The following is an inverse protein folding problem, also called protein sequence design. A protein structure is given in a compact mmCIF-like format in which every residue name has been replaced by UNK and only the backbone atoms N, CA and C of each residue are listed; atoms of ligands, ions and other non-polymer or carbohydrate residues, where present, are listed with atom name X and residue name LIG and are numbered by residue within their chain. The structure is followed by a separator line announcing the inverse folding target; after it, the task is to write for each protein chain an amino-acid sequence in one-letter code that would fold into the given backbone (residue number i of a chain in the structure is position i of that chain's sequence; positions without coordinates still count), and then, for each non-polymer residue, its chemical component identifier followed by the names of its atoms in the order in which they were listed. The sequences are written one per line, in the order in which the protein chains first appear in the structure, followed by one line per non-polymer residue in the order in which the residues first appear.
data_IF_118187175978
#
_entry.id   IF_118187175978
#
_cell.length_a   1.000
_cell.length_b   1.000
_cell.length_c   1.000
_cell.angle_alpha   90.00
_cell.angle_beta   90.00
_cell.angle_gamma   90.00
#
_symmetry.space_group_name_H-M   'P 1'
#
loop_
_entity.id
_entity.type
_entity.pdbx_description
1 polymer ?
#
# COMPACT_ATOMS: atom_id res chain seq x y z
N UNK A 1 3.82 3.04 0.72
CA UNK A 1 4.41 1.28 1.19
C UNK A 1 3.39 0.35 1.61
N UNK A 2 3.92 -0.89 0.87
CA UNK A 2 2.83 -2.27 1.29
C UNK A 2 3.70 -2.71 1.60
N UNK A 3 3.55 -3.64 3.03
CA UNK A 3 4.60 -4.73 4.27
C UNK A 3 3.50 -5.75 3.85
N UNK A 4 4.34 -7.19 4.21
CA UNK A 4 3.76 -8.40 4.62
C UNK A 4 3.44 -8.48 5.90
N UNK A 5 2.73 -9.36 6.31
CA UNK A 5 2.82 -9.52 7.72
C UNK A 5 4.40 -9.94 8.52
N UNK A 6 4.91 -10.10 7.84
CA UNK A 6 6.60 -10.14 8.64
C UNK A 6 7.58 -9.05 8.39
N UNK A 7 6.65 -8.09 8.04
CA UNK A 7 7.51 -6.96 7.44
C UNK A 7 8.36 -6.39 6.71
N UNK A 8 8.18 -7.59 5.65
CA UNK A 8 8.89 -7.63 3.87
C UNK A 8 8.56 -6.36 3.46
N UNK A 9 9.21 -5.32 2.55
CA UNK A 9 8.30 -4.24 1.73
C UNK A 9 7.99 -5.01 0.74
N UNK A 10 6.49 -5.20 0.30
CA UNK A 10 6.05 -6.19 -1.27
C UNK A 10 5.91 -4.55 -1.96
N UNK A 11 5.88 -3.35 -1.97
CA UNK A 11 5.75 -2.67 -2.73
C UNK A 11 5.89 -1.51 -2.76
N UNK A 12 6.36 -0.08 -3.35
CA UNK A 12 6.32 1.26 -3.22
C UNK A 12 5.70 1.92 -4.10
N UNK A 13 4.81 2.61 -4.26
CA UNK A 13 4.56 3.34 -5.31
C UNK A 13 4.59 5.70 -4.61
N UNK A 14 5.28 5.77 -5.76
CA UNK A 14 5.29 7.42 -5.75
C UNK A 14 3.89 7.73 -6.25
N UNK A 15 3.48 9.22 -5.57
CA UNK A 15 2.69 9.58 -5.98
C UNK A 15 2.61 11.17 -6.28
N UNK A 16 3.92 11.51 -6.27
CA UNK A 16 4.24 12.68 -6.61
C UNK A 16 3.56 13.62 -7.68
N UNK A 17 3.30 13.01 -8.70
CA UNK A 17 2.27 13.21 -9.97
C UNK A 17 0.93 13.09 -10.05
N UNK A 18 0.39 12.42 -8.97
CA UNK A 18 -1.06 12.28 -8.93
C UNK A 18 -2.31 13.08 -9.07
N UNK A 19 -2.89 13.20 -9.94
CA UNK A 19 -3.39 14.45 -10.25
C UNK A 19 -4.99 14.49 -9.30
N UNK A 20 -5.56 13.02 -8.96
CA UNK A 20 -6.83 12.72 -8.25
C UNK A 20 -6.98 11.44 -7.62
N UNK A 21 -7.27 10.39 -8.54
CA UNK A 21 -7.29 8.90 -8.13
C UNK A 21 -6.13 7.95 -8.71
N UNK A 22 -5.44 6.69 -7.78
CA UNK A 22 -4.78 5.80 -8.41
C UNK A 22 -5.74 4.78 -7.64
N UNK A 23 -6.08 3.96 -8.89
CA UNK A 23 -6.10 2.30 -8.63
C UNK A 23 -4.60 1.51 -8.24
N UNK A 24 -5.05 0.92 -7.49
CA UNK A 24 -3.51 -0.08 -7.08
C UNK A 24 -4.16 -1.34 -7.25
N UNK A 25 -3.69 -2.11 -8.46
CA UNK A 25 -4.40 -3.46 -9.01
C UNK A 25 -3.77 -4.29 -7.97
N UNK A 26 -4.15 -5.44 -7.27
CA UNK A 26 -4.01 -6.33 -6.11
C UNK A 26 -3.78 -7.55 -6.80
N UNK A 27 -3.92 -7.92 -8.34
CA UNK A 27 -3.96 -9.42 -8.53
C UNK A 27 -2.72 -10.01 -8.56
N UNK A 28 -1.75 -9.36 -8.64
CA UNK A 28 -0.54 -10.17 -8.39
C UNK A 28 0.15 -10.22 -7.08
N UNK A 29 -0.89 -10.11 -5.81
CA UNK A 29 -0.35 -10.09 -4.61
C UNK A 29 -1.19 -11.48 -4.15
N UNK A 30 -0.27 -12.30 -3.37
CA UNK A 30 -0.83 -13.43 -2.73
C UNK A 30 -2.13 -13.16 -1.80
N UNK A 31 -2.69 -14.24 -1.48
CA UNK A 31 -3.86 -13.46 -0.36
C UNK A 31 -2.88 -13.99 0.89
N UNK A 32 -3.24 -12.77 1.70
CA UNK A 32 -2.70 -12.73 3.57
C UNK A 32 -3.28 -11.37 3.84
N UNK A 33 -2.60 -11.05 4.72
CA UNK A 33 -2.79 -9.80 4.98
C UNK A 33 -1.65 -8.87 4.88
N UNK A 34 -2.02 -7.43 4.84
CA UNK A 34 -0.72 -6.55 4.83
C UNK A 34 -0.91 -5.29 5.02
N UNK A 35 0.08 -4.63 5.31
CA UNK A 35 -0.39 -3.32 5.64
C UNK A 35 0.31 -2.30 5.05
N UNK A 36 -0.76 -1.04 4.51
CA UNK A 36 -0.65 0.00 3.84
C UNK A 36 0.16 1.35 4.31
N UNK A 37 0.55 1.50 4.20
CA UNK A 37 1.47 2.74 4.53
C UNK A 37 1.06 3.97 3.61
N UNK A 38 0.62 4.80 3.94
CA UNK A 38 0.40 6.00 2.53
C UNK A 38 0.54 7.26 4.16
N UNK A 39 1.65 7.46 2.87
CA UNK A 39 2.38 9.09 3.41
C UNK A 39 1.99 10.12 2.96
N UNK A 40 1.81 11.45 2.80
CA UNK A 40 1.79 12.31 2.45
C UNK A 40 2.02 13.66 3.24
N UNK A 41 2.97 14.78 2.87
CA UNK A 41 3.96 15.88 3.43
C UNK A 41 3.82 15.84 4.77
N UNK A 42 2.50 15.72 5.68
CA UNK A 42 2.34 16.56 6.53
C UNK A 42 1.24 15.50 7.35
N UNK A 43 1.42 14.29 7.36
CA UNK A 43 0.62 13.03 7.98
C UNK A 43 0.65 11.76 7.20
N UNK A 44 0.66 10.92 7.79
CA UNK A 44 0.58 9.41 7.37
C UNK A 44 -0.84 8.45 7.83
N UNK A 45 -1.28 7.46 7.65
CA UNK A 45 -2.29 6.75 7.85
C UNK A 45 -1.96 5.63 7.59
N UNK A 46 -1.72 4.44 8.06
CA UNK A 46 -1.48 2.89 7.99
C UNK A 46 -3.37 2.45 7.80
N UNK A 47 -3.05 1.64 6.92
CA UNK A 47 -4.48 0.53 7.35
C UNK A 47 -4.10 -0.94 6.74
N UNK A 48 -4.53 -1.66 7.41
CA UNK A 48 -5.06 -3.21 7.12
C UNK A 48 -5.69 -3.91 5.60
N UNK A 49 -4.92 -4.49 5.25
CA UNK A 49 -5.78 -5.03 3.67
C UNK A 49 -5.79 -6.54 3.62
N UNK A 50 -6.92 -7.03 3.06
CA UNK A 50 -6.96 -8.52 3.58
C UNK A 50 -7.34 -8.93 2.08
N UNK A 51 -6.31 -9.62 1.21
CA UNK A 51 -6.71 -10.11 0.31
C UNK A 51 -7.01 -11.77 0.19
N UNK A 52 -7.94 -11.92 0.01
CA UNK A 52 -8.22 -13.32 -0.15
C UNK A 52 -8.08 -14.16 -1.63
#
# INVERSE_FOLDING_TARGET
MIYDLNGKLVSQINWQDMQSEQVIDLSSYASGVYMVHITGMQSSVVKRMIKE
#
